data_IF_903659012143
#
_entry.id   IF_903659012143
#
_cell.length_a   1.000
_cell.length_b   1.000
_cell.length_c   1.000
_cell.angle_alpha   90.00
_cell.angle_beta   90.00
_cell.angle_gamma   90.00
#
_symmetry.space_group_name_H-M   'P 1'
#
loop_
_entity.id
_entity.type
_entity.pdbx_description
1 polymer ?
#
# COMPACT_ATOMS: atom_id res chain seq x y z
N UNK A 1 19.29 -35.48 3.19
CA UNK A 1 18.33 -33.86 3.55
C UNK A 1 18.29 -33.06 2.27
N UNK A 2 16.96 -33.10 2.24
CA UNK A 2 17.22 -31.77 0.88
C UNK A 2 16.35 -30.36 1.45
N UNK A 3 17.02 -30.03 1.62
CA UNK A 3 16.77 -28.33 2.16
C UNK A 3 15.72 -27.82 1.31
N UNK A 4 14.64 -27.41 1.47
CA UNK A 4 13.63 -26.68 0.72
C UNK A 4 13.51 -25.75 0.68
N UNK A 5 14.23 -24.97 -0.15
CA UNK A 5 14.26 -23.44 -0.68
C UNK A 5 12.90 -23.13 -0.46
N UNK A 6 12.50 -22.16 0.88
CA UNK A 6 11.17 -21.74 0.75
C UNK A 6 11.49 -20.90 -0.34
N UNK A 7 10.45 -20.40 -1.54
CA UNK A 7 10.70 -19.63 -2.48
C UNK A 7 9.88 -18.58 -1.94
N UNK A 8 10.48 -17.24 -1.45
CA UNK A 8 9.13 -16.18 -0.94
C UNK A 8 8.12 -16.15 -1.66
N UNK A 9 7.06 -15.42 -0.70
CA UNK A 9 6.00 -15.61 -1.39
C UNK A 9 5.23 -14.38 -1.67
N UNK A 10 5.05 -14.92 -2.85
CA UNK A 10 4.49 -13.32 -3.40
C UNK A 10 3.63 -12.44 -2.79
N UNK A 11 3.34 -11.03 -2.44
CA UNK A 11 2.50 -10.67 -2.23
C UNK A 11 2.06 -9.13 -3.22
N UNK A 12 0.72 -8.37 -2.68
CA UNK A 12 0.91 -7.41 -3.08
C UNK A 12 -0.26 -6.25 -2.29
N UNK A 13 0.16 -4.84 -2.33
CA UNK A 13 0.14 -3.88 -1.71
C UNK A 13 -1.03 -3.36 -2.26
N UNK A 14 -2.04 -2.89 -1.46
CA UNK A 14 -2.92 -1.60 -1.83
C UNK A 14 -3.17 -0.92 -0.31
N UNK A 15 -3.18 0.73 -1.09
CA UNK A 15 -3.15 1.77 0.02
C UNK A 15 -4.38 2.60 -0.23
N UNK A 16 -5.27 2.98 0.31
CA UNK A 16 -6.15 4.44 0.05
C UNK A 16 -6.01 5.51 1.05
N UNK A 17 -6.66 6.65 -0.09
CA UNK A 17 -6.65 7.62 1.27
C UNK A 17 -8.04 8.07 0.65
N UNK A 18 -8.86 8.46 1.68
CA UNK A 18 -10.24 9.43 1.57
C UNK A 18 -9.79 10.98 2.01
N UNK A 19 -10.65 12.09 1.19
CA UNK A 19 -10.14 13.37 0.73
C UNK A 19 -10.68 14.25 1.78
N UNK A 20 -11.77 13.41 2.75
CA UNK A 20 -12.20 14.00 3.73
C UNK A 20 -11.41 14.37 5.21
N UNK A 21 -10.30 13.45 5.23
CA UNK A 21 -9.52 13.77 6.44
C UNK A 21 -7.90 14.16 5.84
N UNK A 22 -7.42 15.07 5.47
CA UNK A 22 -5.97 15.34 5.32
C UNK A 22 -5.38 15.86 6.74
N UNK A 23 -6.24 15.70 7.72
CA UNK A 23 -5.56 15.27 9.05
C UNK A 23 -5.41 13.94 9.65
N UNK A 24 -5.28 12.84 8.74
CA UNK A 24 -5.68 11.22 9.60
C UNK A 24 -3.36 11.07 9.23
N UNK A 25 -2.96 11.39 10.07
CA UNK A 25 -1.50 10.49 10.68
C UNK A 25 -0.58 9.99 9.95
N UNK A 26 -0.80 9.64 8.98
CA UNK A 26 -0.26 8.48 7.79
C UNK A 26 -0.68 8.76 6.62
N UNK A 27 0.51 9.25 6.26
CA UNK A 27 0.48 9.44 4.14
C UNK A 27 0.38 8.19 3.84
N UNK A 28 -0.43 8.33 2.35
CA UNK A 28 0.28 6.90 1.65
C UNK A 28 1.62 6.72 1.52
N UNK A 29 2.09 7.63 1.58
CA UNK A 29 3.65 6.91 1.72
C UNK A 29 4.31 6.08 3.26
N UNK A 30 3.64 6.68 3.80
CA UNK A 30 3.80 6.23 5.48
C UNK A 30 3.44 4.60 5.71
N UNK A 31 2.30 4.84 5.01
CA UNK A 31 1.33 3.61 4.66
C UNK A 31 1.77 2.53 4.42
N UNK A 32 2.45 2.21 2.88
CA UNK A 32 3.22 1.89 1.98
C UNK A 32 4.29 1.34 2.71
N UNK A 33 5.43 2.40 3.03
CA UNK A 33 6.51 2.06 4.02
C UNK A 33 6.26 0.88 5.36
N UNK A 34 5.84 0.54 5.63
CA UNK A 34 4.81 0.30 6.74
C UNK A 34 4.69 -1.09 6.30
N UNK A 35 4.02 -1.30 5.04
CA UNK A 35 3.11 -2.61 4.64
C UNK A 35 4.50 -3.35 3.90
N UNK A 36 5.90 -2.31 3.11
CA UNK A 36 6.68 -3.15 3.42
C UNK A 36 7.63 -3.73 3.74
N UNK A 37 7.80 -3.10 5.27
CA UNK A 37 8.86 -3.72 5.94
C UNK A 37 7.81 -4.93 6.67
N UNK A 38 6.56 -4.85 7.24
CA UNK A 38 6.09 -6.10 7.39
C UNK A 38 6.35 -7.20 6.68
N UNK A 39 6.28 -6.89 5.35
CA UNK A 39 6.09 -7.99 3.96
C UNK A 39 7.78 -8.32 3.87
N UNK A 40 8.90 -7.64 4.29
CA UNK A 40 9.93 -8.09 4.47
C UNK A 40 10.56 -8.78 5.54
N UNK A 41 10.08 -8.68 6.50
CA UNK A 41 10.01 -9.00 8.01
C UNK A 41 9.20 -10.39 7.76
N UNK A 42 8.37 -10.89 6.99
CA UNK A 42 7.86 -11.99 7.01
C UNK A 42 7.97 -12.82 5.57
N UNK A 43 9.28 -12.10 4.90
CA UNK A 43 9.44 -13.19 3.79
C UNK A 43 8.68 -13.13 2.72
N UNK A 44 7.52 -12.26 2.27
CA UNK A 44 6.75 -11.66 1.24
C UNK A 44 7.96 -11.13 0.13
N UNK A 45 7.34 -11.29 -0.92
CA UNK A 45 7.67 -11.10 -2.22
C UNK A 45 6.62 -9.90 -2.73
N UNK A 46 6.80 -8.62 -2.32
CA UNK A 46 5.59 -7.66 -2.74
C UNK A 46 6.28 -7.58 -4.29
N UNK A 47 5.45 -8.09 -4.80
CA UNK A 47 5.23 -7.89 -6.65
C UNK A 47 4.33 -6.72 -7.18
N UNK A 48 3.65 -5.99 -6.22
CA UNK A 48 2.87 -5.05 -6.98
C UNK A 48 2.31 -4.36 -6.00
N UNK A 49 2.12 -2.95 -6.32
CA UNK A 49 1.45 -1.91 -5.33
C UNK A 49 0.16 -1.07 -5.85
N UNK A 50 -0.87 -0.96 -5.50
CA UNK A 50 -1.86 -0.06 -6.12
C UNK A 50 -2.22 1.11 -4.84
N UNK A 51 -2.72 2.13 -5.18
CA UNK A 51 -2.87 3.24 -4.82
C UNK A 51 -3.65 3.79 -5.20
N UNK A 52 -4.80 3.67 -4.06
CA UNK A 52 -6.18 4.77 -4.67
C UNK A 52 -6.11 5.77 -3.74
N UNK A 53 -5.86 6.38 -4.43
CA UNK A 53 -5.79 7.93 -4.52
C UNK A 53 -7.68 8.42 -4.61
N UNK A 54 -8.21 8.18 -3.87
CA UNK A 54 -9.58 8.79 -3.88
C UNK A 54 -9.81 10.76 -3.69
N UNK A 55 -9.54 11.24 -5.19
CA UNK A 55 -9.16 12.32 -5.58
C UNK A 55 -10.89 12.75 -5.20
N UNK A 56 -10.75 13.22 -4.49
CA UNK A 56 -12.03 14.12 -4.15
C UNK A 56 -13.14 14.45 -5.10
N UNK A 57 -13.86 14.12 -5.89
CA UNK A 57 -14.66 14.84 -6.73
C UNK A 57 -15.36 16.07 -6.45
N UNK A 58 -14.63 17.19 -5.97
CA UNK A 58 -14.65 18.17 -6.02
C UNK A 58 -14.19 19.50 -7.36
N UNK A 59 -14.51 18.56 -8.31
CA UNK A 59 -14.57 19.54 -9.57
C UNK A 59 -15.83 20.39 -9.38
N UNK A 60 -15.76 21.70 -8.27
CA UNK A 60 -16.46 22.81 -8.12
C UNK A 60 -16.38 23.23 -9.45
N UNK A 61 -16.83 23.20 -10.15
CA UNK A 61 -17.03 24.06 -11.82
C UNK A 61 -18.40 23.41 -12.44
N UNK A 62 -19.46 23.96 -11.93
CA UNK A 62 -20.39 24.28 -13.07
C UNK A 62 -20.95 25.18 -12.92
N UNK A 63 -20.92 26.26 -13.80
CA UNK A 63 -21.60 27.67 -14.62
C UNK A 63 -22.84 28.00 -13.79
#
# INVERSE_FOLDING_TARGET
MKEQIQLPTPAALYARVSSDRQDVDLSVAAQLRALRDYARDNGYTVTREYIDEAESGRIADRP
#
